data_IF_434530984017
#
_entry.id   IF_434530984017
#
_cell.length_a   1.000
_cell.length_b   1.000
_cell.length_c   1.000
_cell.angle_alpha   90.00
_cell.angle_beta   90.00
_cell.angle_gamma   90.00
#
_symmetry.space_group_name_H-M   'P 1'
#
loop_
_entity.id
_entity.type
_entity.pdbx_description
1 polymer ?
#
# COMPACT_ATOMS: atom_id res chain seq x y z
N UNK A 1 24.60 2.57 -14.09
CA UNK A 1 23.47 1.74 -13.88
C UNK A 1 22.45 2.48 -14.45
N UNK A 2 21.56 0.95 -14.74
CA UNK A 2 20.76 1.56 -15.92
C UNK A 2 18.98 2.16 -15.03
N UNK A 3 18.66 2.82 -15.37
CA UNK A 3 17.11 3.63 -14.95
C UNK A 3 16.52 2.21 -13.83
N UNK A 4 16.16 1.48 -14.46
CA UNK A 4 15.37 0.30 -13.26
C UNK A 4 16.05 -0.25 -11.96
N UNK A 5 17.74 -0.41 -12.30
CA UNK A 5 18.30 -0.77 -11.21
C UNK A 5 18.31 0.85 -10.08
N UNK A 6 18.42 1.70 -10.70
CA UNK A 6 18.75 3.14 -10.31
C UNK A 6 17.34 2.61 -9.36
N UNK A 7 16.30 3.11 -9.84
CA UNK A 7 15.07 2.95 -9.18
C UNK A 7 14.58 2.06 -7.96
N UNK A 8 15.03 0.76 -7.98
CA UNK A 8 15.46 -0.11 -7.28
C UNK A 8 16.07 -0.21 -5.76
N UNK A 9 16.92 0.73 -5.79
CA UNK A 9 18.03 1.15 -5.32
C UNK A 9 17.50 2.37 -4.43
N UNK A 10 16.82 3.20 -4.86
CA UNK A 10 16.60 4.15 -4.62
C UNK A 10 15.18 4.10 -3.99
N UNK A 11 14.36 3.87 -4.05
CA UNK A 11 13.17 3.74 -3.49
C UNK A 11 13.01 3.75 -2.42
N UNK A 12 12.74 4.18 -1.85
CA UNK A 12 12.26 3.70 0.08
C UNK A 12 10.35 3.71 0.71
N UNK A 13 10.47 3.89 1.65
CA UNK A 13 9.11 3.67 2.43
C UNK A 13 9.28 5.31 3.08
N UNK A 14 8.46 5.99 1.95
CA UNK A 14 7.96 7.54 2.30
C UNK A 14 7.51 7.77 3.43
N UNK A 15 7.28 9.05 4.56
CA UNK A 15 5.97 9.07 5.48
C UNK A 15 5.99 10.75 5.54
N UNK A 16 6.28 11.37 5.03
CA UNK A 16 5.77 12.50 4.88
C UNK A 16 5.76 12.93 3.38
N UNK A 17 4.56 13.35 2.85
CA UNK A 17 3.60 14.06 1.90
C UNK A 17 2.90 15.39 1.47
N UNK A 18 2.93 15.98 0.49
CA UNK A 18 2.33 17.13 0.25
C UNK A 18 0.41 16.34 0.37
N UNK A 19 -0.10 17.74 0.37
CA UNK A 19 -1.49 17.59 -0.21
C UNK A 19 -2.26 17.44 -1.55
N UNK A 20 -1.15 18.16 -2.60
CA UNK A 20 -1.22 18.10 -3.89
C UNK A 20 -2.09 16.30 -3.99
N UNK A 21 -3.06 16.10 -5.05
CA UNK A 21 -3.55 15.40 -5.79
C UNK A 21 -2.89 15.35 -6.76
N UNK A 22 -2.41 13.47 -7.01
CA UNK A 22 -2.10 13.09 -8.18
C UNK A 22 -3.18 13.69 -9.41
N UNK A 23 -2.34 13.96 -10.75
CA UNK A 23 -2.57 14.16 -11.77
C UNK A 23 -2.89 12.64 -12.55
N UNK A 24 -4.32 12.77 -13.39
CA UNK A 24 -4.73 11.62 -14.13
C UNK A 24 -3.52 10.87 -15.26
N UNK A 25 -2.38 11.78 -15.38
CA UNK A 25 -1.46 11.31 -16.06
C UNK A 25 -0.66 10.17 -15.31
N UNK A 26 -0.19 11.00 -14.09
CA UNK A 26 0.79 9.93 -13.09
C UNK A 26 -0.24 8.70 -12.47
N UNK A 27 -1.42 9.18 -12.36
CA UNK A 27 -2.20 7.98 -11.73
C UNK A 27 -2.22 6.89 -13.02
N UNK A 28 -2.14 7.21 -14.39
CA UNK A 28 -2.73 6.33 -15.35
C UNK A 28 -1.33 5.61 -15.12
N UNK A 29 -0.09 6.42 -15.09
CA UNK A 29 1.32 5.27 -15.09
C UNK A 29 1.38 4.59 -14.17
N UNK A 30 1.16 4.57 -12.63
CA UNK A 30 0.79 3.85 -11.74
C UNK A 30 0.05 2.45 -12.03
N UNK A 31 -0.90 2.45 -12.55
CA UNK A 31 -2.03 1.64 -12.98
C UNK A 31 -1.83 0.84 -13.60
N UNK A 32 -1.01 1.18 -15.03
CA UNK A 32 -0.32 0.88 -16.07
C UNK A 32 0.93 -0.41 -15.24
N UNK A 33 1.88 0.27 -14.58
CA UNK A 33 2.82 -0.80 -13.93
C UNK A 33 1.96 -1.58 -13.00
N UNK A 34 0.86 -1.25 -12.26
CA UNK A 34 0.03 -2.79 -11.65
C UNK A 34 -0.12 -3.71 -12.20
N UNK A 35 -0.86 -3.04 -13.74
CA UNK A 35 -1.71 -4.04 -14.47
C UNK A 35 -0.84 -5.06 -15.76
N UNK A 36 0.54 -4.29 -15.28
CA UNK A 36 2.02 -5.20 -16.53
C UNK A 36 2.28 -6.36 -15.24
N UNK A 37 1.85 -6.36 -14.13
CA UNK A 37 2.75 -7.59 -12.65
C UNK A 37 2.27 -8.69 -13.38
N UNK A 38 3.37 -9.50 -13.59
CA UNK A 38 2.90 -10.92 -13.94
C UNK A 38 1.82 -11.56 -12.54
N UNK A 39 1.43 -12.38 -12.77
CA UNK A 39 0.56 -13.30 -12.02
C UNK A 39 0.57 -14.92 -12.38
N UNK A 40 0.11 -16.06 -11.25
CA UNK A 40 0.85 -17.00 -11.28
C UNK A 40 -0.13 -17.54 -12.46
N UNK A 41 0.33 -18.09 -13.66
CA UNK A 41 -0.78 -18.92 -14.15
C UNK A 41 -1.95 -18.03 -15.31
N UNK A 42 -1.14 -16.55 -15.49
CA UNK A 42 -1.46 -15.58 -16.05
C UNK A 42 -3.53 -15.17 -14.94
N UNK A 43 -3.38 -15.47 -13.78
CA UNK A 43 -4.85 -15.55 -13.29
C UNK A 43 -5.42 -14.41 -13.38
N UNK A 44 -4.68 -13.21 -12.80
CA UNK A 44 -5.01 -11.25 -12.82
C UNK A 44 -6.36 -11.69 -11.91
N UNK A 45 -5.77 -12.05 -11.00
CA UNK A 45 -7.14 -12.08 -9.99
C UNK A 45 -6.96 -11.08 -8.81
N UNK A 46 -6.18 -9.57 -9.23
CA UNK A 46 -5.80 -8.73 -8.36
C UNK A 46 -6.86 -7.76 -8.97
N UNK A 47 -7.28 -7.04 -7.87
CA UNK A 47 -7.89 -5.77 -8.23
C UNK A 47 -7.50 -4.26 -7.75
N UNK A 48 -7.46 -3.44 -8.19
CA UNK A 48 -7.02 -2.10 -7.88
C UNK A 48 -7.51 -1.14 -7.51
N UNK A 49 -8.37 -0.41 -6.48
CA UNK A 49 -8.92 0.73 -6.08
C UNK A 49 -8.06 1.82 -5.65
N UNK A 50 -8.58 2.64 -6.34
CA UNK A 50 -7.28 4.19 -6.38
C UNK A 50 -8.43 5.16 -5.57
N UNK A 51 -7.73 5.41 -4.49
CA UNK A 51 -9.09 6.23 -3.64
C UNK A 51 -8.07 7.81 -3.29
N UNK A 52 -8.96 8.75 -3.90
CA UNK A 52 -8.28 10.36 -3.95
C UNK A 52 -9.09 10.64 -3.06
N UNK A 53 -10.38 10.35 -2.21
CA UNK A 53 -11.31 10.80 -1.44
C UNK A 53 -10.57 11.11 0.12
N UNK A 54 -9.75 12.22 0.32
CA UNK A 54 -9.53 12.59 0.95
C UNK A 54 -10.19 12.31 2.81
N UNK A 55 -11.51 12.85 2.50
CA UNK A 55 -12.45 13.12 4.02
C UNK A 55 -12.59 11.15 4.13
N UNK A 56 -12.55 10.42 3.41
CA UNK A 56 -12.77 8.35 3.70
C UNK A 56 -11.41 8.17 3.71
N UNK A 57 -10.47 8.62 3.37
CA UNK A 57 -9.21 8.06 4.10
C UNK A 57 -9.03 8.33 5.22
N UNK A 58 -9.44 9.80 5.76
CA UNK A 58 -9.52 10.50 6.90
C UNK A 58 -10.25 9.68 8.30
N UNK A 59 -11.36 9.09 7.82
CA UNK A 59 -12.47 8.47 8.55
C UNK A 59 -12.18 6.92 8.76
N UNK A 60 -11.50 6.40 7.92
CA UNK A 60 -10.56 5.20 7.94
C UNK A 60 -9.77 5.31 8.88
N UNK A 61 -8.68 6.11 8.63
CA UNK A 61 -7.86 6.42 9.51
C UNK A 61 -8.27 6.36 11.19
N UNK A 62 -9.00 7.46 11.23
CA UNK A 62 -9.48 7.49 12.15
C UNK A 62 -10.25 5.79 13.36
N UNK A 63 -11.08 5.54 12.15
CA UNK A 63 -11.71 4.14 12.48
C UNK A 63 -10.73 2.99 13.04
N UNK A 64 -9.27 3.12 12.18
CA UNK A 64 -8.09 2.48 12.30
C UNK A 64 -7.49 2.27 13.68
N UNK A 65 -7.32 3.73 14.05
CA UNK A 65 -6.88 3.86 15.67
C UNK A 65 -7.94 3.51 16.41
N UNK A 66 -8.91 3.62 16.74
CA UNK A 66 -9.99 3.39 17.51
C UNK A 66 -9.86 2.14 17.45
N UNK A 67 -9.94 1.13 16.78
CA UNK A 67 -10.10 -0.43 16.76
C UNK A 67 -8.77 -1.00 17.38
N UNK A 68 -7.23 -0.26 17.11
CA UNK A 68 -6.14 -0.73 17.13
C UNK A 68 -5.72 -0.26 18.74
N UNK A 69 -6.26 1.05 18.97
CA UNK A 69 -6.40 1.71 20.67
C UNK A 69 -6.90 0.30 21.51
N UNK A 70 -8.28 -0.10 20.91
CA UNK A 70 -9.59 -0.98 21.69
C UNK A 70 -8.93 -2.61 22.13
N UNK A 71 -7.86 -2.76 20.85
CA UNK A 71 -7.33 -3.74 20.67
C UNK A 71 -6.02 -4.18 21.27
N UNK A 72 -5.24 -3.14 21.77
CA UNK A 72 -3.61 -3.08 21.92
C UNK A 72 -3.47 -2.89 23.76
N UNK A 73 -3.64 -3.19 24.31
CA UNK A 73 -2.82 -3.29 26.08
C UNK A 73 -2.08 -1.63 26.16
N UNK A 74 -3.05 -1.26 27.01
CA UNK A 74 -1.99 0.31 26.93
C UNK A 74 -0.37 0.73 26.91
N UNK A 75 -0.05 -0.32 27.77
CA UNK A 75 1.47 0.06 27.20
C UNK A 75 1.90 -0.33 26.17
N UNK A 76 1.55 -0.95 25.30
CA UNK A 76 1.58 -1.51 23.87
C UNK A 76 1.44 -1.13 23.01
N UNK A 77 0.27 0.42 23.23
CA UNK A 77 -0.01 1.34 22.25
C UNK A 77 0.80 1.86 21.60
N UNK A 78 2.07 2.56 21.76
CA UNK A 78 2.76 3.45 21.54
C UNK A 78 3.00 4.38 20.25
N UNK A 79 2.62 4.53 18.93
CA UNK A 79 2.33 5.40 17.90
C UNK A 79 0.40 5.97 18.26
N UNK A 80 0.29 4.17 18.23
CA UNK A 80 -1.45 4.54 18.43
C UNK A 80 -2.03 5.66 19.28
N UNK A 81 -1.70 5.64 20.29
CA UNK A 81 -1.79 6.64 21.40
C UNK A 81 -1.65 8.36 21.10
N UNK A 82 -1.04 8.41 19.85
CA UNK A 82 -0.57 9.70 19.16
C UNK A 82 -2.39 10.37 18.24
N UNK A 83 -2.03 11.78 19.30
CA UNK A 83 -3.43 12.44 18.55
C UNK A 83 -2.89 12.33 16.92
N UNK A 84 -1.70 12.46 16.70
CA UNK A 84 -0.81 12.48 15.00
C UNK A 84 -1.08 11.26 14.39
N UNK A 85 -1.43 10.14 14.68
CA UNK A 85 -1.07 9.05 14.37
C UNK A 85 -2.08 9.13 12.85
N UNK A 86 -1.61 8.64 11.86
CA UNK A 86 -2.18 8.98 10.56
C UNK A 86 -1.72 7.40 9.85
N UNK A 87 -2.47 6.84 9.28
CA UNK A 87 -1.85 5.51 8.75
C UNK A 87 -1.32 5.59 7.53
N UNK A 88 -2.09 6.39 6.79
CA UNK A 88 -1.70 7.06 5.83
C UNK A 88 -0.54 8.03 5.55
N UNK A 89 -0.45 8.84 6.42
CA UNK A 89 0.67 9.59 6.30
C UNK A 89 -0.10 11.35 5.91
N UNK A 90 -1.38 11.43 6.44
CA UNK A 90 -2.34 12.24 5.60
C UNK A 90 -1.82 12.37 4.19
N UNK A 91 -1.65 11.31 3.03
CA UNK A 91 -1.32 11.47 2.00
C UNK A 91 -2.43 11.32 1.20
N UNK A 92 -2.75 12.25 0.00
CA UNK A 92 -4.38 12.50 -0.90
C UNK A 92 -4.19 11.09 -1.53
N UNK A 93 -3.54 10.36 -1.72
CA UNK A 93 -3.54 9.21 -3.10
C UNK A 93 -3.63 8.03 -2.09
N UNK A 94 -4.78 6.84 -2.20
CA UNK A 94 -3.81 5.44 -1.80
C UNK A 94 -4.72 4.72 -2.53
N UNK A 95 -3.60 3.44 -2.90
CA UNK A 95 -3.99 2.41 -4.27
C UNK A 95 -4.25 1.27 -3.26
N UNK A 96 -5.74 0.91 -3.27
CA UNK A 96 -5.67 -0.84 -2.15
C UNK A 96 -5.67 -1.73 -3.31
N UNK A 97 -5.41 -2.97 -3.34
CA UNK A 97 -5.28 -4.12 -3.80
C UNK A 97 -6.06 -5.47 -2.91
N UNK A 98 -6.71 -5.45 -3.45
CA UNK A 98 -8.02 -6.43 -3.43
C UNK A 98 -7.52 -7.84 -4.36
N UNK A 99 -7.88 -9.26 -3.54
CA UNK A 99 -8.28 -10.53 -4.15
C UNK A 99 -9.61 -10.95 -3.91
N UNK A 100 -9.55 -12.53 -4.48
CA UNK A 100 -10.90 -12.95 -4.61
C UNK A 100 -10.80 -13.65 -2.80
N UNK A 101 -11.78 -13.45 -2.19
CA UNK A 101 -11.94 -14.15 -1.02
C UNK A 101 -11.62 -15.69 -0.83
N UNK A 102 -12.07 -16.45 -2.10
CA UNK A 102 -11.77 -18.02 -2.52
C UNK A 102 -11.45 -18.04 -3.52
N UNK A 103 -10.17 -18.55 -3.72
CA UNK A 103 -9.90 -18.80 -5.37
C UNK A 103 -9.01 -20.27 -4.73
N UNK A 104 -8.53 -20.97 -6.17
CA UNK A 104 -7.86 -21.92 -6.32
C UNK A 104 -6.15 -20.96 -6.47
N UNK A 105 -6.02 -20.17 -6.57
CA UNK A 105 -4.81 -19.56 -6.72
C UNK A 105 -4.06 -19.26 -4.79
N UNK A 106 -2.78 -20.26 -4.91
CA UNK A 106 -2.35 -19.81 -3.75
C UNK A 106 -1.38 -19.21 -3.51
N UNK A 107 -1.00 -18.23 -4.76
CA UNK A 107 -0.11 -17.43 -5.18
C UNK A 107 -0.76 -15.83 -5.44
N UNK A 108 -2.18 -16.16 -5.10
CA UNK A 108 -2.55 -14.65 -5.44
C UNK A 108 -2.22 -13.26 -4.34
N UNK A 109 -1.04 -13.81 -3.02
CA UNK A 109 -1.44 -12.85 -2.14
C UNK A 109 0.36 -12.37 -2.64
N UNK A 110 0.91 -13.20 -3.04
CA UNK A 110 2.24 -13.13 -3.87
C UNK A 110 2.04 -11.94 -4.68
N UNK A 111 1.24 -12.40 -5.91
CA UNK A 111 0.61 -11.59 -7.29
C UNK A 111 0.52 -10.12 -6.66
N UNK A 112 -0.22 -10.11 -6.02
CA UNK A 112 -0.69 -8.56 -5.06
C UNK A 112 0.93 -8.01 -4.65
N UNK A 113 1.21 -8.94 -3.79
CA UNK A 113 2.82 -7.86 -4.04
C UNK A 113 3.70 -7.29 -4.70
N UNK A 114 3.92 -8.24 -5.78
CA UNK A 114 4.74 -8.45 -7.47
C UNK A 114 3.70 -6.95 -7.54
N UNK A 115 2.33 -6.73 -7.85
CA UNK A 115 2.02 -5.45 -8.32
C UNK A 115 2.40 -4.37 -7.58
N UNK A 116 1.84 -4.38 -6.22
CA UNK A 116 2.52 -3.26 -5.21
C UNK A 116 3.80 -2.90 -5.36
N UNK A 117 5.16 -3.60 -5.40
CA UNK A 117 6.33 -3.28 -5.87
C UNK A 117 6.23 -2.82 -6.87
N UNK A 118 5.84 -2.86 -8.22
CA UNK A 118 5.60 -2.34 -9.67
C UNK A 118 4.91 -0.74 -9.37
N UNK A 119 4.12 -1.01 -8.80
CA UNK A 119 3.57 0.46 -8.30
C UNK A 119 4.99 1.44 -7.56
N UNK A 120 5.30 0.63 -6.57
CA UNK A 120 6.50 1.21 -5.74
C UNK A 120 7.92 2.01 -6.63
N UNK A 121 7.95 1.01 -7.49
CA UNK A 121 9.08 1.14 -8.42
C UNK A 121 8.37 2.35 -9.83
N UNK A 122 7.19 2.11 -10.05
CA UNK A 122 6.79 3.31 -11.07
C UNK A 122 6.58 4.83 -10.35
N UNK A 123 5.93 4.86 -9.20
CA UNK A 123 6.39 5.84 -8.36
C UNK A 123 7.38 6.03 -8.07
N UNK A 124 9.09 5.78 -7.79
CA UNK A 124 9.83 6.13 -8.18
C UNK A 124 10.74 6.64 -9.38
N UNK A 125 10.10 6.44 -10.11
CA UNK A 125 10.66 7.05 -11.40
C UNK A 125 10.39 7.42 -11.98
N UNK A 126 8.99 8.56 -11.36
CA UNK A 126 8.03 9.62 -12.01
C UNK A 126 8.24 10.61 -10.85
N UNK A 127 9.36 10.18 -9.99
CA UNK A 127 9.87 11.50 -8.34
C UNK A 127 8.28 11.31 -7.64
N UNK A 128 7.59 10.00 -7.29
CA UNK A 128 7.01 10.36 -6.25
C UNK A 128 7.47 9.09 -5.24
N UNK A 129 7.03 9.89 -3.96
CA UNK A 129 7.07 9.05 -2.89
C UNK A 129 5.89 8.23 -2.61
N UNK A 130 6.09 6.74 -1.90
CA UNK A 130 5.83 5.53 -1.52
C UNK A 130 5.58 4.99 -0.58
N UNK A 131 4.70 4.25 0.53
CA UNK A 131 4.68 3.34 1.38
C UNK A 131 3.67 2.43 1.53
N UNK A 132 4.31 0.92 1.41
CA UNK A 132 3.40 0.09 1.38
C UNK A 132 2.77 0.12 2.91
N UNK A 133 1.52 -0.30 2.53
CA UNK A 133 0.31 0.18 3.93
C UNK A 133 -0.10 -1.33 4.58
N UNK A 134 0.52 -2.21 4.97
CA UNK A 134 -0.22 -3.86 5.29
C UNK A 134 -1.24 -3.76 6.75
N UNK A 135 -1.26 -2.39 7.49
CA UNK A 135 -2.15 -2.51 8.55
C UNK A 135 -3.05 -1.71 8.76
N UNK A 136 -3.85 -1.49 7.50
CA UNK A 136 -5.60 -0.90 7.11
C UNK A 136 -5.78 -2.64 7.57
N UNK A 137 -5.35 -3.43 7.51
CA UNK A 137 -5.74 -4.92 7.30
C UNK A 137 -7.23 -5.17 8.47
N UNK A 138 -6.48 -5.01 10.04
CA UNK A 138 -7.61 -5.14 10.80
C UNK A 138 -8.66 -4.62 10.54
N UNK A 139 -8.94 -3.19 9.86
CA UNK A 139 -10.30 -2.70 9.95
C UNK A 139 -11.18 -3.35 8.77
N UNK A 140 -10.70 -3.71 7.51
CA UNK A 140 -11.46 -4.40 6.88
C UNK A 140 -11.58 -5.56 7.15
N UNK A 141 -11.28 -6.39 8.49
CA UNK A 141 -11.05 -7.81 9.18
C UNK A 141 -12.74 -7.12 10.43
N UNK A 142 -13.30 -6.39 10.82
CA UNK A 142 -13.79 -5.64 11.62
C UNK A 142 -15.18 -5.76 10.90
N UNK A 143 -16.03 -5.50 11.73
CA UNK A 143 -17.67 -5.14 11.42
C UNK A 143 -17.57 -3.83 10.09
N UNK A 144 -16.51 -3.36 10.38
CA UNK A 144 -16.73 -1.58 9.24
C UNK A 144 -16.03 -2.48 8.50
N UNK A 145 -15.43 -3.57 8.01
CA UNK A 145 -14.95 -3.74 7.01
C UNK A 145 -16.21 -3.93 5.60
N UNK A 146 -16.67 -4.47 5.35
CA UNK A 146 -17.69 -4.22 4.49
C UNK A 146 -18.48 -3.20 3.81
N UNK A 147 -18.70 -2.13 4.81
CA UNK A 147 -18.67 -0.82 4.72
C UNK A 147 -17.40 0.06 3.41
N UNK A 148 -16.24 -0.71 4.43
CA UNK A 148 -15.08 0.10 3.82
C UNK A 148 -14.61 -0.63 2.04
N UNK A 149 -15.22 -1.78 2.06
CA UNK A 149 -14.85 -2.54 1.01
C UNK A 149 -16.08 -1.80 -0.13
N UNK A 150 -17.13 -1.93 0.45
CA UNK A 150 -18.24 -0.85 -0.80
C UNK A 150 -17.50 0.26 -1.08
N UNK A 151 -17.31 1.03 0.02
CA UNK A 151 -17.13 2.81 0.11
C UNK A 151 -15.63 3.25 -0.90
N UNK A 152 -14.73 1.85 -0.92
CA UNK A 152 -13.41 1.78 -2.00
C UNK A 152 -13.60 1.17 -3.38
N UNK A 153 -14.46 0.96 -3.30
CA UNK A 153 -14.72 0.19 -4.71
C UNK A 153 -14.27 -1.09 -4.80
N UNK A 154 -14.26 -1.98 -3.21
CA UNK A 154 -13.28 -3.22 -3.58
C UNK A 154 -14.80 -3.72 -4.16
N UNK A 155 -14.16 -5.27 -5.35
CA UNK A 155 -15.85 -5.65 -5.77
C UNK A 155 -16.17 -6.78 -4.42
N UNK A 156 -17.45 -7.26 -4.92
CA UNK A 156 -18.01 -8.24 -3.75
C UNK A 156 -17.32 -9.54 -4.21
N UNK A 157 -17.38 -10.37 -3.24
CA UNK A 157 -16.38 -11.28 -3.28
C UNK A 157 -14.64 -11.47 -3.10
N UNK A 158 -14.27 -9.92 -2.53
CA UNK A 158 -12.91 -9.51 -2.97
C UNK A 158 -12.73 -9.48 -1.82
N UNK A 159 -11.74 -9.58 -1.23
CA UNK A 159 -10.79 -9.07 0.32
C UNK A 159 -9.72 -8.26 0.07
N UNK A 160 -9.13 -7.45 1.06
CA UNK A 160 -7.93 -6.36 1.07
C UNK A 160 -6.79 -7.16 1.39
N UNK A 161 -5.98 -7.29 0.20
CA UNK A 161 -4.77 -7.86 0.13
C UNK A 161 -3.73 -6.87 0.95
N UNK A 162 -3.32 -6.06 0.28
CA UNK A 162 -2.26 -4.73 0.49
C UNK A 162 -2.45 -3.31 0.34
N UNK A 163 -2.02 -2.34 0.90
CA UNK A 163 -2.02 -0.83 0.14
C UNK A 163 -0.65 -0.20 -0.17
N UNK A 164 -1.04 0.75 -0.86
CA UNK A 164 0.49 1.64 -1.27
C UNK A 164 -0.31 2.66 -1.20
N UNK A 165 0.55 3.78 -0.21
CA UNK A 165 0.27 5.37 -0.28
C UNK A 165 1.16 6.12 -1.43
N UNK A 166 0.84 6.60 -2.51
CA UNK A 166 1.50 7.31 -3.45
C UNK A 166 1.39 8.78 -3.54
N UNK A 167 2.20 9.59 -3.49
CA UNK A 167 2.17 11.52 -3.58
C UNK A 167 3.50 12.03 -3.79
N UNK A 168 3.28 12.83 -3.43
CA UNK A 168 4.20 14.15 -4.11
C UNK A 168 5.21 14.06 -2.43
N UNK A 169 6.36 13.54 -2.28
CA UNK A 169 7.02 13.42 -1.32
C UNK A 169 7.58 14.82 -0.90
N UNK A 170 7.59 14.90 1.02
CA UNK A 170 8.10 16.47 1.17
C UNK A 170 9.27 15.88 1.97
N UNK A 171 9.60 14.63 2.03
CA UNK A 171 11.12 14.07 2.81
C UNK A 171 11.77 13.07 1.89
N UNK A 172 12.93 12.94 2.31
CA UNK A 172 13.86 12.12 1.84
C UNK A 172 14.50 11.18 3.18
N UNK A 173 14.41 9.81 2.69
CA UNK A 173 15.23 8.89 3.64
C UNK A 173 16.23 8.07 3.26
N UNK A 174 17.20 8.16 3.94
CA UNK A 174 18.13 7.51 3.54
C UNK A 174 17.87 5.69 3.54
N UNK A 175 18.45 4.88 2.94
CA UNK A 175 18.84 3.38 2.90
C UNK A 175 19.27 2.96 4.44
N UNK A 176 18.78 2.00 4.79
CA UNK A 176 18.63 1.13 5.80
C UNK A 176 19.81 -0.22 5.87
N UNK A 177 20.55 -0.42 6.57
CA UNK A 177 21.61 -1.20 6.49
C UNK A 177 20.96 -2.43 6.08
N UNK A 178 21.37 -3.28 5.19
CA UNK A 178 21.16 -4.76 4.91
C UNK A 178 21.62 -5.97 6.02
N UNK A 179 21.16 -6.34 6.84
CA UNK A 179 21.43 -7.63 7.69
C UNK A 179 22.00 -8.71 6.91
N UNK A 180 23.50 -9.34 7.39
CA UNK A 180 23.93 -9.93 6.98
C UNK A 180 23.46 -11.46 6.57
N UNK A 181 24.29 -12.37 5.82
CA UNK A 181 23.47 -13.75 5.88
C UNK A 181 22.39 -14.16 5.20
N UNK A 182 21.98 -12.88 4.42
CA UNK A 182 20.89 -12.89 3.45
C UNK A 182 21.21 -13.86 2.44
N UNK A 183 22.05 -14.18 1.70
CA UNK A 183 22.62 -15.26 0.68
C UNK A 183 23.61 -15.85 0.58
N UNK A 184 22.91 -17.23 0.06
CA UNK A 184 24.11 -18.25 0.00
C UNK A 184 24.00 -18.52 -1.57
N UNK A 185 25.23 -18.86 -1.56
CA UNK A 185 25.78 -19.42 -3.43
C UNK A 185 26.53 -20.89 -3.17
N UNK A 186 25.69 -21.57 -3.79
CA UNK A 186 25.73 -23.14 -3.97
C UNK A 186 26.46 -23.51 -5.47
N UNK A 187 27.35 -23.65 -5.95
CA UNK A 187 28.27 -23.74 -6.97
C UNK A 187 28.73 -25.44 -6.79
#
# INVERSE_FOLDING_TARGET
MNEVLNAIQARRSTRGFSDVQLTDAELQVLVDAALASPTARNTQMWHFSVVQNKELLDEFCREAAELMQKNTPAGARGRFDSDSFHMFYHAPTVIFISRPEECDNSFVDIDCGIACENIALAAQGIGLGSVIIGLAKPLFMSERGEYYNRAFGIPEGYRFAIAIVVAHNTVTKDAHPIGEGKVNYVK
#
